data_IF_390122213950
#
_entry.id   IF_390122213950
#
_cell.length_a   1.000
_cell.length_b   1.000
_cell.length_c   1.000
_cell.angle_alpha   90.00
_cell.angle_beta   90.00
_cell.angle_gamma   90.00
#
_symmetry.space_group_name_H-M   'P 1'
#
loop_
_entity.id
_entity.type
_entity.pdbx_description
1 polymer ?
#
# COMPACT_ATOMS: atom_id res chain seq x y z
N UNK A 1 -14.82 -3.53 -18.14
CA UNK A 1 -14.91 -2.11 -19.71
C UNK A 1 -14.43 -1.03 -19.25
N UNK A 2 -13.32 -0.47 -20.23
CA UNK A 2 -12.42 0.86 -20.02
C UNK A 2 -13.39 2.00 -20.08
N UNK A 3 -14.53 2.05 -20.54
CA UNK A 3 -15.79 3.01 -20.82
C UNK A 3 -15.96 3.71 -19.67
N UNK A 4 -15.92 5.00 -19.54
CA UNK A 4 -16.23 5.68 -18.59
C UNK A 4 -14.89 5.69 -17.22
N UNK A 5 -13.58 4.76 -17.68
CA UNK A 5 -12.37 4.96 -16.99
C UNK A 5 -11.88 6.08 -16.80
N UNK A 6 -11.88 6.68 -15.45
CA UNK A 6 -10.82 8.14 -15.53
C UNK A 6 -9.25 7.66 -14.85
N UNK A 7 -8.13 8.08 -14.89
CA UNK A 7 -6.82 7.78 -14.52
C UNK A 7 -6.20 9.11 -14.70
N UNK A 8 -6.15 9.45 -13.34
CA UNK A 8 -4.84 10.81 -13.30
C UNK A 8 -4.39 10.65 -11.78
N UNK A 9 -3.53 11.62 -11.42
CA UNK A 9 -2.72 11.59 -10.49
C UNK A 9 -3.78 12.03 -9.07
N UNK A 10 -3.55 10.81 -8.32
CA UNK A 10 -4.31 11.10 -6.87
C UNK A 10 -6.04 10.70 -7.15
N UNK A 11 -6.04 10.46 -8.38
CA UNK A 11 -7.92 9.57 -8.26
C UNK A 11 -7.72 8.22 -9.90
N UNK A 12 -8.71 7.26 -9.54
CA UNK A 12 -8.95 6.72 -10.09
C UNK A 12 -10.55 6.26 -9.93
N UNK A 13 -11.16 6.09 -11.29
CA UNK A 13 -12.30 5.14 -11.39
C UNK A 13 -12.53 4.85 -12.25
N UNK A 14 -13.16 3.85 -12.48
CA UNK A 14 -13.74 2.30 -13.22
C UNK A 14 -14.72 1.92 -12.69
N UNK A 15 -15.47 1.30 -13.74
CA UNK A 15 -17.12 0.71 -14.17
C UNK A 15 -16.67 -1.22 -14.34
N UNK A 16 -17.20 -1.60 -13.09
CA UNK A 16 -17.06 -3.21 -12.86
C UNK A 16 -18.36 -3.94 -13.45
N UNK A 17 -18.67 -3.94 -14.92
CA UNK A 17 -19.34 -4.50 -15.09
C UNK A 17 -19.96 -5.66 -14.79
N UNK A 18 -19.17 -6.66 -14.74
CA UNK A 18 -19.88 -7.99 -13.75
C UNK A 18 -20.53 -7.95 -12.39
N UNK A 19 -20.15 -6.67 -11.79
CA UNK A 19 -21.32 -6.23 -10.57
C UNK A 19 -21.73 -5.23 -10.70
N UNK A 20 -22.06 -4.72 -11.32
CA UNK A 20 -22.87 -2.98 -11.60
C UNK A 20 -22.65 -2.11 -10.78
N UNK A 21 -21.14 -1.99 -10.55
CA UNK A 21 -20.53 -0.70 -9.38
C UNK A 21 -19.27 -0.22 -10.02
N UNK A 22 -19.66 1.28 -9.90
CA UNK A 22 -18.57 2.15 -9.99
C UNK A 22 -17.72 1.91 -8.71
N UNK A 23 -16.54 2.03 -9.17
CA UNK A 23 -15.02 2.13 -7.94
C UNK A 23 -14.38 3.40 -8.33
N UNK A 24 -14.56 4.26 -7.05
CA UNK A 24 -13.16 5.28 -7.20
C UNK A 24 -12.68 5.39 -5.75
N UNK A 25 -11.24 5.58 -6.18
CA UNK A 25 -10.48 5.78 -5.44
C UNK A 25 -9.52 6.99 -5.31
N UNK A 26 -9.60 7.66 -4.17
CA UNK A 26 -8.20 8.45 -4.18
C UNK A 26 -7.55 8.11 -2.77
N UNK A 27 -6.40 9.03 -2.84
CA UNK A 27 -5.29 8.59 -1.58
C UNK A 27 -4.67 9.76 -0.66
N UNK A 28 -4.29 9.64 0.42
CA UNK A 28 -3.18 10.10 1.37
C UNK A 28 -1.87 9.92 0.99
N UNK A 29 -0.95 10.23 2.00
CA UNK A 29 0.48 9.29 1.74
C UNK A 29 0.76 8.05 2.14
N UNK A 30 -0.64 7.48 3.44
CA UNK A 30 -1.04 6.30 3.98
C UNK A 30 -1.98 5.65 3.58
N UNK A 31 -3.03 6.21 3.10
CA UNK A 31 -4.42 5.53 3.12
C UNK A 31 -4.99 5.49 2.17
N UNK A 32 -5.79 4.67 1.13
CA UNK A 32 -6.52 4.85 0.39
C UNK A 32 -7.79 5.03 1.33
N UNK A 33 -8.66 5.74 0.55
CA UNK A 33 -10.14 6.40 0.46
C UNK A 33 -11.03 5.52 -1.07
N UNK A 34 -12.10 4.87 -0.39
CA UNK A 34 -12.49 4.30 -1.99
C UNK A 34 -14.14 4.34 -2.14
N UNK A 35 -14.83 5.03 -2.99
CA UNK A 35 -16.18 4.97 -2.81
C UNK A 35 -16.79 3.51 -4.05
N UNK A 36 -17.72 3.35 -3.03
CA UNK A 36 -18.06 2.06 -4.35
C UNK A 36 -20.04 2.68 -3.92
N UNK A 37 -20.11 3.07 -5.61
CA UNK A 37 -21.61 3.29 -6.16
C UNK A 37 -22.11 2.03 -6.80
N UNK A 38 -23.23 1.55 -5.81
CA UNK A 38 -24.08 0.13 -6.21
C UNK A 38 -24.64 0.54 -8.00
N UNK A 39 -24.89 0.59 -8.84
CA UNK A 39 -25.65 0.72 -10.05
C UNK A 39 -27.08 -0.17 -9.95
N UNK A 40 -27.50 -1.25 -9.45
CA UNK A 40 -28.13 -2.12 -9.23
C UNK A 40 -28.75 -2.63 -8.33
N UNK A 41 -30.05 -3.32 -7.91
CA UNK A 41 -29.94 -3.58 -6.38
C UNK A 41 -28.89 -5.24 -6.28
N UNK A 42 -28.76 -5.36 -4.97
CA UNK A 42 -27.99 -6.05 -4.93
C UNK A 42 -27.30 -6.48 -3.66
N UNK A 43 -26.46 -7.33 -3.32
CA UNK A 43 -25.81 -7.87 -1.88
C UNK A 43 -24.41 -7.36 -2.22
N UNK A 44 -24.49 -6.19 -1.16
CA UNK A 44 -22.89 -5.27 -1.17
C UNK A 44 -22.08 -6.80 -0.46
N UNK A 45 -20.46 -6.53 -0.99
CA UNK A 45 -19.65 -7.23 -0.75
C UNK A 45 -18.18 -6.62 -1.05
N UNK A 46 -16.83 -6.68 -0.14
CA UNK A 46 -15.87 -6.65 -0.30
C UNK A 46 -14.92 -7.68 0.24
N UNK A 47 -14.12 -7.82 -1.06
CA UNK A 47 -13.19 -8.82 -0.78
C UNK A 47 -11.52 -8.12 -0.38
N UNK A 48 -11.30 -8.74 0.77
CA UNK A 48 -9.99 -7.86 1.15
C UNK A 48 -9.09 -9.43 0.53
N UNK A 49 -8.66 -8.85 -0.29
CA UNK A 49 -7.39 -10.31 -0.40
C UNK A 49 -6.32 -9.94 -0.46
N UNK A 50 -5.53 -10.81 0.30
CA UNK A 50 -4.31 -10.38 1.07
C UNK A 50 -3.27 -10.93 0.76
N UNK A 51 -3.37 -11.92 -0.46
CA UNK A 51 -2.27 -12.20 -1.35
C UNK A 51 -2.53 -13.74 -1.87
N UNK A 52 -1.37 -13.71 -2.97
CA UNK A 52 -1.12 -14.81 -3.49
C UNK A 52 0.32 -15.43 -4.12
N UNK A 53 0.04 -15.32 -5.16
CA UNK A 53 1.08 -15.40 -5.87
C UNK A 53 1.31 -14.34 -7.22
N UNK A 54 2.11 -13.45 -6.99
CA UNK A 54 2.47 -12.65 -8.17
C UNK A 54 4.05 -12.44 -8.57
N UNK A 55 4.32 -12.65 -9.30
CA UNK A 55 5.47 -12.74 -10.14
C UNK A 55 6.63 -13.77 -8.78
N UNK A 56 7.34 -13.08 -8.23
CA UNK A 56 8.25 -13.94 -7.33
C UNK A 56 7.68 -13.92 -6.28
N UNK A 57 6.92 -13.20 -5.54
CA UNK A 57 6.17 -13.07 -4.34
C UNK A 57 5.26 -13.75 -3.85
N UNK A 58 5.07 -14.57 -2.70
CA UNK A 58 3.92 -15.28 -2.54
C UNK A 58 3.11 -15.46 -1.29
N UNK A 59 1.98 -15.04 -0.95
CA UNK A 59 1.55 -15.26 0.56
C UNK A 59 2.01 -16.42 1.25
N UNK A 60 2.34 -15.99 2.59
CA UNK A 60 3.10 -17.54 3.64
C UNK A 60 1.92 -17.45 4.86
N UNK A 61 1.72 -16.11 5.54
CA UNK A 61 0.58 -16.13 6.58
C UNK A 61 -0.55 -14.84 6.34
N UNK A 62 -1.84 -15.07 6.66
CA UNK A 62 -2.68 -13.62 6.67
C UNK A 62 -3.49 -14.14 8.16
N UNK A 63 -3.46 -12.86 8.39
CA UNK A 63 -4.42 -12.80 9.81
C UNK A 63 -5.08 -11.70 9.67
N UNK A 64 -6.65 -11.82 9.80
CA UNK A 64 -7.40 -10.85 9.70
C UNK A 64 -8.45 -10.98 11.51
N UNK A 65 -8.78 -10.16 12.13
CA UNK A 65 -9.50 -9.97 12.91
C UNK A 65 -10.87 -8.75 12.60
N UNK A 66 -12.35 -9.04 12.83
CA UNK A 66 -13.38 -8.56 13.08
C UNK A 66 -12.95 -7.53 14.64
N UNK A 67 -12.86 -6.13 14.61
CA UNK A 67 -12.10 -5.50 15.65
C UNK A 67 -13.35 -4.56 16.07
N UNK A 68 -14.31 -4.16 15.02
CA UNK A 68 -15.70 -3.66 15.55
C UNK A 68 -16.65 -4.20 14.21
N UNK A 69 -18.00 -3.58 14.31
CA UNK A 69 -18.91 -3.67 13.31
C UNK A 69 -18.24 -3.02 11.93
N UNK A 70 -17.52 -1.87 12.01
CA UNK A 70 -17.12 -0.85 10.93
C UNK A 70 -15.52 -1.14 10.77
N UNK A 71 -14.71 -2.30 11.53
CA UNK A 71 -13.58 -2.31 11.62
C UNK A 71 -12.95 -3.80 11.08
N UNK A 72 -12.05 -3.58 10.16
CA UNK A 72 -11.35 -5.47 10.16
C UNK A 72 -9.86 -4.60 10.34
N UNK A 73 -8.53 -5.45 11.20
CA UNK A 73 -7.10 -5.32 10.82
C UNK A 73 -6.59 -6.48 11.25
N UNK A 74 -5.36 -6.63 10.49
CA UNK A 74 -4.43 -7.46 10.62
C UNK A 74 -3.20 -7.90 9.56
N UNK A 75 -2.54 -8.76 9.97
CA UNK A 75 -1.59 -8.48 8.37
C UNK A 75 -1.16 -9.58 7.66
N UNK A 76 -0.43 -9.79 7.02
CA UNK A 76 0.18 -10.93 6.04
C UNK A 76 1.73 -10.73 5.75
N UNK A 77 2.27 -11.73 5.76
CA UNK A 77 3.43 -11.87 5.54
C UNK A 77 3.80 -12.58 4.27
N UNK A 78 4.34 -12.13 3.24
CA UNK A 78 5.08 -12.32 1.58
C UNK A 78 6.11 -12.37 1.92
N UNK A 79 6.87 -13.86 1.22
CA UNK A 79 7.95 -14.01 0.59
C UNK A 79 8.40 -13.56 -0.39
N UNK A 80 9.83 -13.37 -1.37
CA UNK A 80 9.64 -12.93 -2.60
C UNK A 80 10.54 -11.99 -2.59
N UNK A 81 11.66 -12.31 -2.98
CA UNK A 81 12.83 -11.11 -3.36
C UNK A 81 13.32 -11.06 -4.96
N UNK A 82 12.61 -9.27 -5.54
CA UNK A 82 13.47 -9.03 -6.71
C UNK A 82 14.47 -8.71 -6.70
N UNK A 83 14.58 -7.70 -6.25
CA UNK A 83 15.85 -7.08 -6.41
C UNK A 83 16.78 -6.84 -4.89
N UNK A 84 16.80 -7.42 -3.87
CA UNK A 84 17.28 -6.96 -2.92
C UNK A 84 15.99 -6.94 -1.77
N UNK A 85 16.57 -6.93 -0.29
CA UNK A 85 15.45 -6.70 0.82
C UNK A 85 15.58 -8.09 1.42
N UNK A 86 14.57 -7.83 2.01
CA UNK A 86 14.16 -9.15 3.19
C UNK A 86 13.21 -10.16 2.46
N UNK A 87 13.70 -11.37 3.36
CA UNK A 87 13.07 -12.32 1.76
C UNK A 87 11.59 -12.77 2.28
N UNK A 88 11.26 -11.97 3.36
CA UNK A 88 10.15 -12.49 4.06
C UNK A 88 9.86 -10.90 4.79
N UNK A 89 8.67 -10.46 4.37
CA UNK A 89 7.94 -8.83 4.28
C UNK A 89 6.37 -9.21 5.35
N UNK A 90 6.58 -8.50 6.67
CA UNK A 90 5.14 -8.57 7.27
C UNK A 90 4.52 -6.89 7.14
N UNK A 91 3.54 -7.11 6.51
CA UNK A 91 3.16 -5.59 6.59
C UNK A 91 1.21 -5.91 6.85
N UNK A 92 0.99 -4.71 7.93
CA UNK A 92 0.08 -4.85 9.12
C UNK A 92 -0.93 -3.96 8.18
N UNK A 93 -2.29 -4.16 8.58
CA UNK A 93 -3.41 -3.42 7.77
C UNK A 93 -4.75 -3.13 8.80
N UNK A 94 -5.40 -1.79 8.25
CA UNK A 94 -6.81 -1.61 9.00
C UNK A 94 -7.25 -1.50 7.73
N UNK A 95 -8.47 -1.55 7.83
CA UNK A 95 -9.98 -1.57 6.89
C UNK A 95 -10.91 -0.99 7.73
N UNK A 96 -11.20 0.20 7.28
CA UNK A 96 -12.32 0.45 8.07
C UNK A 96 -13.42 0.92 7.05
N UNK A 97 -15.11 0.85 6.97
CA UNK A 97 -16.14 0.54 6.59
C UNK A 97 -17.02 1.91 7.00
N UNK A 98 -18.14 2.69 6.40
CA UNK A 98 -18.60 3.86 6.98
C UNK A 98 -19.83 2.97 6.95
N UNK A 99 -20.02 1.67 6.94
CA UNK A 99 -21.70 0.81 7.24
C UNK A 99 -20.81 -0.71 8.00
N UNK A 100 -22.09 -1.24 8.89
CA UNK A 100 -21.54 -2.12 9.57
C UNK A 100 -21.67 -3.63 8.72
N UNK A 101 -20.68 -4.14 8.90
CA UNK A 101 -20.38 -5.49 8.61
C UNK A 101 -21.44 -6.60 9.02
N UNK A 102 -22.08 -6.85 7.84
CA UNK A 102 -23.25 -8.28 8.95
C UNK A 102 -22.23 -9.32 8.84
N UNK A 103 -21.56 -9.91 8.03
CA UNK A 103 -21.09 -11.07 8.13
C UNK A 103 -19.58 -11.04 7.32
N UNK A 104 -18.18 -11.58 8.13
CA UNK A 104 -17.22 -11.91 7.50
C UNK A 104 -16.67 -13.30 7.76
N UNK A 105 -16.07 -13.71 6.11
CA UNK A 105 -16.34 -15.01 5.47
C UNK A 105 -14.97 -14.80 5.32
N UNK A 106 -13.96 -15.82 5.91
CA UNK A 106 -12.38 -16.45 5.13
C UNK A 106 -12.66 -17.18 4.03
N UNK A 107 -11.11 -16.76 3.36
CA UNK A 107 -10.64 -17.79 2.34
C UNK A 107 -9.95 -18.19 2.05
N UNK A 108 -9.51 -19.67 1.70
CA UNK A 108 -7.62 -19.53 1.45
C UNK A 108 -8.25 -20.65 0.06
N UNK A 109 -7.80 -20.12 -1.07
CA UNK A 109 -8.06 -20.79 -2.23
C UNK A 109 -9.68 -20.85 -2.59
N UNK A 110 -9.89 -22.34 -3.03
CA UNK A 110 -11.45 -22.60 -3.18
C UNK A 110 -12.09 -22.82 -1.38
N UNK A 111 -11.47 -22.88 -0.66
CA UNK A 111 -12.17 -23.36 0.63
C UNK A 111 -12.25 -21.97 1.16
N UNK A 112 -13.80 -22.01 1.84
CA UNK A 112 -14.64 -20.89 2.22
C UNK A 112 -14.78 -21.26 3.75
N UNK A 113 -14.42 -19.92 4.60
CA UNK A 113 -14.70 -20.28 5.90
C UNK A 113 -16.36 -19.36 6.30
N UNK A 114 -17.28 -19.78 7.09
CA UNK A 114 -18.39 -18.30 6.79
C UNK A 114 -18.42 -18.13 8.56
N UNK A 115 -19.01 -16.65 8.65
CA UNK A 115 -18.83 -16.24 9.55
C UNK A 115 -17.99 -16.15 10.96
N UNK A 116 -17.03 -15.54 10.17
CA UNK A 116 -15.61 -15.60 11.45
C UNK A 116 -15.90 -13.82 12.12
N UNK A 117 -15.14 -14.24 13.50
CA UNK A 117 -14.75 -13.40 14.24
C UNK A 117 -13.46 -12.81 13.64
N UNK A 118 -12.89 -14.00 13.49
CA UNK A 118 -10.99 -14.15 13.45
C UNK A 118 -10.39 -14.59 12.57
N UNK A 119 -9.81 -14.93 11.31
CA UNK A 119 -9.27 -15.69 9.98
C UNK A 119 -8.27 -16.00 10.14
N UNK A 120 -7.06 -16.66 10.08
CA UNK A 120 -5.94 -17.25 10.10
C UNK A 120 -5.86 -17.99 8.23
N UNK A 121 -5.32 -17.39 7.48
CA UNK A 121 -4.37 -17.89 6.18
C UNK A 121 -3.17 -18.40 6.20
N UNK A 122 -3.34 -19.24 5.99
CA UNK A 122 -1.83 -19.98 5.56
C UNK A 122 -1.56 -20.57 3.96
N UNK A 123 -0.31 -20.30 3.51
CA UNK A 123 -0.04 -21.37 2.42
C UNK A 123 0.82 -22.33 2.88
N UNK A 124 0.38 -23.54 2.50
CA UNK A 124 0.91 -24.99 2.65
C UNK A 124 1.92 -25.20 2.02
N UNK A 125 2.37 -24.68 1.55
CA UNK A 125 3.39 -24.18 0.41
C UNK A 125 4.64 -23.78 0.51
N UNK A 126 5.53 -23.65 2.40
CA UNK A 126 6.36 -23.37 2.65
C UNK A 126 7.74 -24.36 2.38
N UNK A 127 7.20 -25.53 1.47
CA UNK A 127 8.61 -25.96 1.01
C UNK A 127 8.31 -26.35 -0.39
N UNK A 128 8.84 -25.77 -0.96
CA UNK A 128 9.27 -25.73 -2.50
C UNK A 128 10.70 -25.66 -3.66
N UNK A 129 10.86 -26.58 -4.19
CA UNK A 129 12.16 -26.79 -4.35
C UNK A 129 12.56 -25.46 -5.67
N UNK A 130 13.59 -25.31 -5.49
CA UNK A 130 13.73 -24.08 -6.55
C UNK A 130 13.46 -24.19 -7.94
N UNK A 131 13.00 -25.37 -8.63
CA UNK A 131 12.65 -25.87 -9.98
C UNK A 131 10.41 -25.32 -9.90
N UNK A 132 10.08 -25.68 -8.84
CA UNK A 132 8.83 -25.44 -9.05
C UNK A 132 8.34 -24.77 -8.58
N UNK A 133 7.70 -23.69 -8.82
CA UNK A 133 6.78 -22.29 -8.20
C UNK A 133 5.41 -22.89 -8.36
N UNK A 134 5.10 -23.62 -7.40
CA UNK A 134 3.53 -23.80 -6.91
C UNK A 134 3.04 -22.69 -7.06
N UNK A 135 2.18 -21.89 -7.44
CA UNK A 135 1.23 -20.90 -6.96
C UNK A 135 0.38 -20.99 -5.27
N UNK A 136 1.25 -19.99 -4.54
CA UNK A 136 0.35 -19.79 -3.35
C UNK A 136 -1.04 -19.70 -3.63
N UNK A 137 -1.73 -20.38 -3.05
CA UNK A 137 -3.44 -20.19 -2.82
C UNK A 137 -3.78 -17.97 -2.44
N UNK A 138 -4.50 -17.58 -3.33
CA UNK A 138 -4.97 -16.50 -2.23
C UNK A 138 -5.72 -16.71 -1.24
N UNK A 139 -5.67 -15.52 -0.60
CA UNK A 139 -6.18 -15.78 1.00
C UNK A 139 -6.80 -14.68 1.30
N UNK A 140 -7.81 -14.16 2.06
CA UNK A 140 -8.31 -13.18 2.62
C UNK A 140 -9.59 -13.59 3.35
N UNK A 141 -10.47 -12.51 3.42
CA UNK A 141 -11.95 -12.35 3.89
C UNK A 141 -12.78 -11.18 2.78
N UNK A 142 -14.25 -12.10 2.68
CA UNK A 142 -15.01 -11.47 2.57
C UNK A 142 -15.48 -10.44 3.29
N UNK A 143 -16.15 -9.19 3.26
CA UNK A 143 -17.05 -8.95 4.16
C UNK A 143 -18.34 -8.51 3.45
N UNK A 144 -19.11 -9.02 4.22
CA UNK A 144 -20.77 -8.72 3.59
C UNK A 144 -21.65 -7.57 4.44
N UNK A 145 -22.11 -6.73 3.40
CA UNK A 145 -22.89 -6.03 4.16
C UNK A 145 -24.69 -5.68 4.04
N UNK A 146 -24.93 -6.86 3.76
CA UNK A 146 -26.29 -6.96 3.06
C UNK A 146 -26.58 -6.53 1.95
N UNK A 147 -28.28 -6.10 1.85
CA UNK A 147 -28.66 -5.49 0.51
C UNK A 147 -28.71 -4.18 0.51
N UNK A 148 -28.03 -3.58 -0.66
CA UNK A 148 -28.01 -2.08 -1.70
C UNK A 148 -29.03 -2.21 -2.72
N UNK A 149 -29.36 -1.04 -2.74
CA UNK A 149 -30.44 0.25 -4.03
C UNK A 149 -29.07 0.51 -4.65
N UNK A 150 -30.09 0.25 -5.90
CA UNK A 150 -29.74 1.53 -7.00
C UNK A 150 -29.47 2.75 -6.49
N UNK A 151 -27.91 3.15 -6.48
CA UNK A 151 -27.50 4.25 -5.87
C UNK A 151 -27.06 4.47 -4.72
N UNK A 152 -27.28 3.47 -4.34
CA UNK A 152 -26.79 3.44 -2.26
C UNK A 152 -24.92 3.38 -2.63
N UNK A 153 -23.93 3.54 -1.83
CA UNK A 153 -23.23 4.00 -1.77
C UNK A 153 -22.49 3.10 -0.56
N UNK A 154 -21.14 2.37 -0.40
CA UNK A 154 -20.29 2.01 0.82
C UNK A 154 -18.54 2.44 0.50
N UNK A 155 -17.98 3.24 1.54
CA UNK A 155 -17.31 3.93 1.45
C UNK A 155 -16.21 3.42 2.38
N UNK A 156 -14.90 2.63 2.30
CA UNK A 156 -13.82 2.56 2.90
C UNK A 156 -12.56 2.98 2.98
N UNK A 157 -11.66 2.93 4.15
CA UNK A 157 -10.43 3.32 4.45
C UNK A 157 -9.59 2.27 4.50
N UNK A 158 -8.38 2.12 3.78
CA UNK A 158 -7.50 1.50 4.00
C UNK A 158 -5.56 1.70 4.32
N UNK A 159 -5.46 1.57 5.00
CA UNK A 159 -4.13 1.83 5.85
C UNK A 159 -2.86 0.78 6.04
N UNK A 160 -1.91 1.12 5.61
CA UNK A 160 -0.75 -0.38 5.70
C UNK A 160 0.28 0.25 6.78
N UNK A 161 0.82 -0.32 7.97
CA UNK A 161 2.02 0.12 8.77
C UNK A 161 2.99 -1.08 8.02
N UNK A 162 4.13 -0.85 8.30
CA UNK A 162 5.36 -1.82 8.18
C UNK A 162 5.28 -2.53 10.12
N UNK A 163 5.30 -1.40 10.37
CA UNK A 163 5.23 -1.63 12.09
C UNK A 163 4.08 -2.08 12.64
N UNK A 164 3.15 -1.60 12.91
CA UNK A 164 2.34 -2.21 13.39
C UNK A 164 0.58 -2.33 12.77
N UNK A 165 -0.53 -2.52 13.46
CA UNK A 165 -1.97 -2.73 13.48
C UNK A 165 -1.89 -1.23 13.80
N UNK A 166 -2.08 -1.19 15.16
CA UNK A 166 -2.04 0.35 15.82
C UNK A 166 -1.47 1.80 15.03
N UNK A 167 -0.57 1.52 14.40
CA UNK A 167 0.43 2.40 13.41
C UNK A 167 -0.74 2.33 11.76
N UNK A 168 -0.42 1.60 11.45
CA UNK A 168 -1.85 1.55 10.32
C UNK A 168 -3.56 2.30 11.00
N UNK A 169 -4.00 1.85 12.05
CA UNK A 169 -5.11 2.75 12.27
C UNK A 169 -4.62 4.80 12.25
N UNK A 170 -3.32 4.51 13.56
CA UNK A 170 -2.90 5.89 13.47
C UNK A 170 -3.06 7.06 12.26
N UNK A 171 -2.35 5.78 11.42
CA UNK A 171 -2.42 6.49 9.94
C UNK A 171 -3.79 7.31 9.38
N UNK A 172 -4.52 6.36 9.66
CA UNK A 172 -6.21 6.67 9.14
C UNK A 172 -6.56 7.97 9.74
N UNK A 173 -6.44 8.03 11.61
CA UNK A 173 -6.88 8.92 12.34
C UNK A 173 -5.77 10.08 12.07
N UNK A 174 -4.97 10.72 11.51
CA UNK A 174 -4.25 11.80 11.10
C UNK A 174 -4.17 12.31 9.82
N UNK A 175 -4.63 10.95 8.77
CA UNK A 175 -4.53 11.60 7.26
C UNK A 175 -5.96 11.50 6.79
N UNK A 176 -6.96 10.92 7.16
CA UNK A 176 -7.88 10.59 6.52
C UNK A 176 -9.37 10.36 7.93
N UNK A 177 -9.21 11.21 8.93
CA UNK A 177 -10.43 10.74 9.74
C UNK A 177 -11.86 10.79 9.64
N UNK A 178 -12.45 11.99 8.27
CA UNK A 178 -13.49 12.04 7.75
C UNK A 178 -13.85 11.13 6.77
N UNK A 179 -15.39 11.14 6.75
CA UNK A 179 -15.50 10.09 4.97
C UNK A 179 -16.00 10.76 3.59
N UNK A 180 -15.59 11.93 4.02
CA UNK A 180 -15.71 13.25 2.95
C UNK A 180 -14.68 13.01 1.45
N UNK A 181 -15.42 11.91 0.71
CA UNK A 181 -14.33 11.35 -0.46
C UNK A 181 -13.81 12.64 -1.77
N UNK A 182 -14.68 13.59 -1.81
CA UNK A 182 -14.64 14.64 -2.81
C UNK A 182 -13.48 15.61 -1.96
N UNK A 183 -13.37 15.81 -0.60
CA UNK A 183 -12.22 16.74 0.00
C UNK A 183 -10.97 15.87 0.04
N UNK A 184 -11.09 14.88 -0.15
CA UNK A 184 -9.94 13.68 0.17
C UNK A 184 -8.70 14.02 -1.53
N UNK A 185 -10.29 13.58 -2.49
CA UNK A 185 -9.68 13.85 -3.77
C UNK A 185 -9.35 15.08 -4.36
N UNK A 186 -9.97 16.24 -3.67
CA UNK A 186 -9.25 17.49 -4.02
C UNK A 186 -7.97 18.00 -3.70
N UNK A 187 -7.64 17.33 -2.48
CA UNK A 187 -6.56 17.43 -1.65
C UNK A 187 -5.09 16.77 -2.32
N UNK A 188 -5.65 15.34 -2.88
CA UNK A 188 -4.84 14.68 -3.73
C UNK A 188 -4.42 15.37 -5.02
N UNK A 189 -5.52 15.60 -5.20
CA UNK A 189 -5.03 16.80 -7.36
C UNK A 189 -4.42 18.12 -6.86
N UNK A 190 -4.65 18.51 -5.15
CA UNK A 190 -3.77 19.82 -5.25
C UNK A 190 -2.53 19.76 -5.44
N UNK A 191 -1.96 18.45 -4.21
CA UNK A 191 -0.63 17.94 -4.29
C UNK A 191 0.09 17.68 -5.05
N UNK A 192 -0.43 16.98 -6.34
CA UNK A 192 0.05 15.95 -7.45
C UNK A 192 0.43 17.32 -8.50
N UNK A 193 -0.98 18.64 -8.61
CA UNK A 193 -0.68 19.96 -9.54
C UNK A 193 0.52 20.88 -9.16
N UNK A 194 0.97 20.71 -7.63
CA UNK A 194 1.86 21.32 -6.90
C UNK A 194 2.99 20.48 -7.34
N UNK A 195 3.00 19.06 -7.29
CA UNK A 195 4.46 18.00 -7.70
C UNK A 195 4.65 18.16 -8.99
N UNK A 196 3.53 17.88 -10.37
CA UNK A 196 3.93 18.45 -11.66
C UNK A 196 4.37 19.52 -12.31
N UNK A 197 3.38 20.83 -11.54
CA UNK A 197 3.59 22.13 -11.57
C UNK A 197 5.09 22.81 -11.61
N UNK A 198 5.92 21.71 -11.03
CA UNK A 198 7.64 22.65 -10.98
C UNK A 198 8.20 22.52 -11.89
N UNK A 199 7.81 21.91 -13.06
CA UNK A 199 8.13 22.02 -14.82
C UNK A 199 6.91 22.40 -15.31
N UNK A 200 7.38 23.50 -15.37
CA UNK A 200 5.85 23.96 -16.68
C UNK A 200 6.46 24.10 -18.37
N UNK A 201 6.34 23.18 -19.17
CA UNK A 201 5.91 23.48 -20.83
C UNK A 201 4.82 24.02 -21.09
N UNK A 202 5.84 24.92 -21.80
CA UNK A 202 4.90 25.53 -22.84
C UNK A 202 5.09 24.89 -24.20
N UNK A 203 4.30 25.40 -25.18
CA UNK A 203 4.51 25.10 -26.70
C UNK A 203 3.80 23.66 -26.57
N UNK A 204 4.63 22.93 -28.05
CA UNK A 204 3.90 21.44 -28.22
C UNK A 204 2.29 21.24 -28.54
N UNK A 205 2.12 20.05 -28.81
CA UNK A 205 0.27 20.23 -29.46
C UNK A 205 -0.08 19.15 -27.43
N UNK A 206 -1.65 19.34 -27.37
CA UNK A 206 -2.31 18.85 -26.25
C UNK A 206 -1.85 17.11 -25.91
N UNK A 207 -1.71 16.57 -26.99
CA UNK A 207 -0.86 15.07 -26.39
C UNK A 207 0.28 15.17 -26.23
N UNK A 208 1.63 15.72 -26.63
CA UNK A 208 2.60 16.23 -26.34
C UNK A 208 2.97 16.04 -24.73
N UNK A 209 2.01 17.56 -24.02
CA UNK A 209 1.85 17.49 -22.79
C UNK A 209 1.53 16.69 -22.09
N UNK A 210 0.30 15.94 -22.47
CA UNK A 210 -0.28 14.43 -21.71
C UNK A 210 1.14 13.78 -21.26
N UNK A 211 1.63 13.62 -22.57
CA UNK A 211 2.38 12.48 -22.36
C UNK A 211 3.90 13.10 -21.48
N UNK A 212 4.14 14.23 -21.94
CA UNK A 212 5.08 14.99 -20.69
C UNK A 212 5.04 14.52 -19.72
N UNK A 213 3.40 14.98 -18.62
CA UNK A 213 3.08 15.09 -17.47
C UNK A 213 2.91 13.67 -16.98
N UNK A 214 2.14 13.01 -17.64
CA UNK A 214 2.19 11.42 -17.90
C UNK A 214 3.59 10.67 -17.70
N UNK A 215 4.36 10.94 -18.02
CA UNK A 215 6.17 10.69 -18.03
C UNK A 215 6.22 11.05 -16.78
N UNK A 216 6.28 11.98 -16.48
CA UNK A 216 6.71 13.09 -15.12
C UNK A 216 6.03 12.38 -13.74
N UNK A 217 4.87 12.10 -13.92
CA UNK A 217 4.22 11.31 -12.89
C UNK A 217 4.77 10.42 -12.59
N UNK A 218 4.72 8.98 -13.68
CA UNK A 218 5.23 7.99 -13.66
C UNK A 218 6.84 7.83 -12.66
N UNK A 219 7.53 8.67 -13.34
CA UNK A 219 8.56 9.27 -12.52
C UNK A 219 8.79 9.39 -11.04
N UNK A 220 7.60 10.40 -10.57
CA UNK A 220 7.73 10.24 -9.30
C UNK A 220 6.89 9.20 -8.21
N UNK A 221 6.54 7.93 -8.60
CA UNK A 221 6.11 7.16 -8.35
C UNK A 221 6.82 6.14 -7.62
N UNK A 222 7.98 6.26 -7.96
CA UNK A 222 9.15 4.98 -7.86
C UNK A 222 9.43 5.63 -6.48
N UNK A 223 10.03 5.13 -5.88
CA UNK A 223 10.48 5.17 -3.81
C UNK A 223 9.70 5.06 -3.20
N UNK A 224 8.97 4.34 -1.93
CA UNK A 224 7.72 4.42 -0.72
C UNK A 224 8.97 4.80 0.13
N UNK A 225 8.05 5.62 0.57
CA UNK A 225 7.52 6.20 2.53
C UNK A 225 7.36 4.91 2.61
N UNK A 226 8.50 4.29 3.96
CA UNK A 226 8.24 3.11 4.85
C UNK A 226 7.89 3.50 6.10
N UNK A 227 7.85 5.19 6.76
CA UNK A 227 7.66 5.42 8.06
C UNK A 227 6.29 5.58 7.79
N UNK A 228 5.83 5.19 9.32
CA UNK A 228 4.10 5.64 9.34
C UNK A 228 4.36 7.56 10.10
N UNK A 229 2.80 7.69 10.33
CA UNK A 229 2.32 8.95 10.42
C UNK A 229 3.08 9.72 11.97
N UNK A 230 3.48 8.73 12.30
CA UNK A 230 4.04 8.87 13.91
C UNK A 230 5.45 8.80 13.57
N UNK A 231 6.46 8.89 12.06
CA UNK A 231 7.82 9.00 12.19
C UNK A 231 8.41 7.34 12.65
N UNK A 232 7.72 6.58 12.79
CA UNK A 232 7.94 5.43 13.30
C UNK A 232 7.80 4.81 11.81
N UNK A 233 9.47 3.58 11.95
CA UNK A 233 9.50 2.74 10.79
C UNK A 233 10.82 1.56 11.28
N UNK A 234 10.50 0.44 10.23
CA UNK A 234 10.85 -1.15 10.77
C UNK A 234 12.66 -0.62 10.78
N UNK A 235 13.20 -1.10 11.53
CA UNK A 235 14.62 -1.66 11.27
C UNK A 235 14.94 -3.10 11.34
N UNK A 236 14.83 -3.53 10.03
CA UNK A 236 15.78 -5.08 9.84
C UNK A 236 17.23 -5.16 10.09
N UNK A 237 18.25 -4.04 9.86
CA UNK A 237 19.61 -4.43 10.53
C UNK A 237 19.93 -4.89 11.42
N UNK A 238 19.23 -3.91 12.29
CA UNK A 238 20.48 -4.29 13.69
C UNK A 238 19.87 -5.56 14.45
N UNK A 239 19.02 -6.51 14.04
CA UNK A 239 18.96 -7.56 14.34
C UNK A 239 19.87 -8.61 14.03
N UNK A 240 21.12 -8.39 13.84
CA UNK A 240 22.32 -8.96 13.82
C UNK A 240 22.35 -10.57 13.05
N UNK A 241 21.46 -10.78 12.36
CA UNK A 241 21.85 -11.86 10.95
C UNK A 241 21.51 -11.02 9.93
N UNK A 242 22.61 -10.93 9.41
CA UNK A 242 22.85 -10.41 7.75
C UNK A 242 22.22 -12.29 6.90
N UNK A 243 21.12 -12.11 6.28
CA UNK A 243 20.72 -13.42 5.68
C UNK A 243 21.78 -13.21 4.73
N UNK A 244 23.02 -13.80 4.77
CA UNK A 244 23.64 -13.96 3.35
C UNK A 244 22.84 -14.54 1.97
N UNK A 245 23.77 -14.73 0.96
CA UNK A 245 23.37 -14.88 0.00
C UNK A 245 22.53 -16.19 0.36
N UNK A 246 21.64 -16.65 0.45
CA UNK A 246 20.67 -17.64 1.28
C UNK A 246 19.63 -18.38 0.43
N UNK A 247 20.29 -19.48 -0.12
CA UNK A 247 19.10 -20.19 -1.12
C UNK A 247 17.90 -20.83 -0.61
N UNK A 248 17.71 -20.35 0.78
CA UNK A 248 16.58 -20.64 1.57
C UNK A 248 15.10 -19.96 1.31
N UNK A 249 14.14 -19.88 0.87
CA UNK A 249 12.93 -19.12 1.84
C UNK A 249 12.67 -18.84 2.90
N UNK A 250 13.04 -18.16 3.29
CA UNK A 250 12.44 -17.93 5.22
C UNK A 250 10.79 -18.01 5.02
N UNK A 251 10.20 -18.75 6.27
CA UNK A 251 9.03 -18.76 6.34
C UNK A 251 8.25 -17.95 7.57
N UNK A 252 9.19 -17.12 8.30
CA UNK A 252 8.77 -16.28 8.89
C UNK A 252 9.48 -15.26 8.78
N UNK A 253 8.88 -13.83 8.70
CA UNK A 253 9.04 -12.62 8.94
C UNK A 253 10.29 -12.05 10.24
N UNK A 254 11.11 -11.78 9.26
CA UNK A 254 12.07 -11.54 10.71
C UNK A 254 12.18 -10.43 11.49
N UNK A 255 12.94 -10.24 12.73
CA UNK A 255 12.38 -9.50 13.54
C UNK A 255 12.79 -8.07 13.53
N UNK A 256 12.35 -7.41 13.41
CA UNK A 256 12.60 -5.66 13.01
C UNK A 256 12.57 -5.16 14.76
N UNK A 257 13.45 -3.92 14.68
CA UNK A 257 13.08 -2.81 15.93
C UNK A 257 12.74 -1.67 15.50
N UNK A 258 11.46 -1.75 16.10
CA UNK A 258 11.02 -0.52 15.53
C UNK A 258 11.90 1.18 15.85
N UNK A 259 11.70 2.28 15.39
CA UNK A 259 12.82 3.52 15.39
C UNK A 259 11.97 4.32 15.00
N UNK A 260 12.02 5.44 15.40
CA UNK A 260 11.79 6.85 15.25
C UNK A 260 12.45 7.81 14.57
N UNK A 261 11.75 8.16 13.64
CA UNK A 261 12.57 9.43 12.60
C UNK A 261 13.18 10.58 13.66
N UNK A 262 14.25 11.13 13.35
CA UNK A 262 14.40 12.52 14.02
C UNK A 262 12.58 14.00 14.25
N UNK A 263 12.77 14.29 15.35
CA UNK A 263 11.45 14.94 14.92
C UNK A 263 12.12 16.46 15.13
N UNK A 264 11.65 17.53 14.76
CA UNK A 264 11.52 19.04 14.69
C UNK A 264 10.79 19.86 15.99
N UNK A 265 10.98 20.94 16.35
CA UNK A 265 10.39 21.65 17.42
C UNK A 265 9.26 21.42 17.21
N UNK A 266 8.42 21.52 16.38
CA UNK A 266 7.19 21.01 16.17
C UNK A 266 6.67 19.78 16.56
N UNK A 267 7.40 18.81 16.40
CA UNK A 267 7.37 17.12 16.59
C UNK A 267 6.83 16.56 15.46
N UNK A 268 7.05 17.08 14.18
CA UNK A 268 6.89 16.49 12.88
C UNK A 268 8.38 15.89 12.39
N UNK A 269 8.08 14.76 12.08
CA UNK A 269 9.50 13.96 11.31
C UNK A 269 10.15 15.32 10.40
N UNK A 270 11.67 15.24 10.30
CA UNK A 270 12.21 16.20 9.89
C UNK A 270 12.40 15.75 8.47
N UNK A 271 12.27 14.35 8.16
CA UNK A 271 12.04 13.59 6.42
C UNK A 271 11.36 12.88 6.43
N UNK A 272 11.31 11.90 5.66
CA UNK A 272 10.53 10.69 5.54
C UNK A 272 11.54 9.42 5.40
N UNK A 273 11.25 8.80 5.47
CA UNK A 273 12.23 7.12 5.54
C UNK A 273 11.94 6.43 4.57
N UNK A 274 12.69 6.37 3.23
CA UNK A 274 12.24 5.37 2.08
C UNK A 274 13.17 4.51 1.82
N UNK A 275 12.44 3.15 1.40
CA UNK A 275 12.67 2.18 1.13
C UNK A 275 14.78 2.49 0.12
N UNK A 276 15.01 1.35 0.25
CA UNK A 276 16.47 1.58 -1.04
C UNK A 276 16.90 1.13 -2.17
N UNK A 277 15.81 0.05 -2.22
CA UNK A 277 15.83 -0.96 -3.56
C UNK A 277 15.87 0.09 -4.50
N UNK A 278 16.80 -0.26 -5.52
CA UNK A 278 17.03 0.11 -7.45
C UNK A 278 17.90 1.55 -7.17
N UNK A 279 18.39 1.61 -6.31
CA UNK A 279 19.21 2.89 -6.35
C UNK A 279 19.73 3.42 -7.13
N UNK A 280 20.65 2.01 -8.48
CA UNK A 280 21.79 2.25 -8.61
C UNK A 280 21.19 2.08 -10.58
N UNK A 281 20.02 2.13 -10.80
CA UNK A 281 19.09 2.59 -12.08
C UNK A 281 19.17 3.98 -12.34
N UNK A 282 18.93 4.59 -10.74
CA UNK A 282 18.00 5.92 -10.58
C UNK A 282 19.14 6.91 -11.38
N UNK A 283 20.46 6.72 -10.85
CA UNK A 283 21.83 7.77 -11.44
C UNK A 283 21.93 7.84 -12.56
N UNK A 284 21.39 7.04 -13.76
CA UNK A 284 21.46 7.49 -15.14
C UNK A 284 20.94 8.99 -15.74
N UNK A 285 19.93 9.13 -14.62
CA UNK A 285 19.17 10.37 -15.04
C UNK A 285 18.20 10.68 -14.06
N UNK A 286 17.60 10.06 -13.01
CA UNK A 286 16.36 9.95 -12.36
C UNK A 286 16.90 11.05 -11.41
N UNK A 287 18.14 10.69 -10.72
CA UNK A 287 19.21 11.79 -9.39
C UNK A 287 18.95 12.87 -9.60
N UNK A 288 19.78 13.01 -11.02
CA UNK A 288 20.06 14.35 -11.67
C UNK A 288 18.44 15.41 -11.86
N UNK A 289 18.14 14.67 -12.31
CA UNK A 289 15.93 15.30 -12.82
C UNK A 289 15.61 15.79 -11.47
N UNK A 290 15.60 14.54 -10.00
CA UNK A 290 15.43 15.09 -8.69
C UNK A 290 15.93 16.40 -8.09
N UNK A 291 17.27 16.39 -8.23
CA UNK A 291 18.77 17.20 -7.95
C UNK A 291 18.19 18.94 -8.77
N UNK A 292 17.33 18.58 -10.22
CA UNK A 292 16.87 19.45 -10.37
C UNK A 292 15.74 20.55 -9.75
N UNK A 293 14.79 19.51 -10.20
CA UNK A 293 13.29 20.01 -10.04
C UNK A 293 12.99 20.09 -8.46
N UNK A 294 13.29 18.59 -8.31
CA UNK A 294 12.91 17.98 -6.58
C UNK A 294 13.97 17.82 -5.75
N UNK A 295 14.40 18.92 -5.21
CA UNK A 295 16.19 18.37 -4.79
C UNK A 295 15.43 17.93 -3.17
N UNK A 296 14.43 18.69 -2.45
CA UNK A 296 13.79 17.98 -1.32
C UNK A 296 13.81 16.29 -0.94
N UNK A 297 13.64 15.79 -2.38
CA UNK A 297 13.13 14.52 -2.47
C UNK A 297 14.35 13.50 -2.65
N UNK A 298 15.74 14.17 -3.01
CA UNK A 298 17.22 13.57 -2.71
C UNK A 298 17.48 13.95 -1.59
N UNK A 299 17.28 15.48 -0.98
CA UNK A 299 17.79 15.39 0.66
C UNK A 299 16.98 14.29 1.32
N UNK A 300 15.68 14.11 1.41
CA UNK A 300 15.32 12.94 2.15
C UNK A 300 15.92 11.42 1.66
N UNK A 301 15.86 11.26 0.39
CA UNK A 301 16.89 9.76 0.37
C UNK A 301 18.09 9.83 1.08
N UNK A 302 18.84 10.88 0.89
CA UNK A 302 20.53 11.03 1.53
C UNK A 302 20.27 10.47 3.11
N UNK A 303 19.13 11.22 4.10
CA UNK A 303 19.09 11.42 5.17
C UNK A 303 18.29 9.64 5.41
N UNK A 304 17.59 9.14 4.49
CA UNK A 304 17.07 7.73 5.02
C UNK A 304 18.50 6.41 4.79
N UNK A 305 19.37 7.01 4.09
CA UNK A 305 20.84 6.72 3.79
C UNK A 305 21.17 6.61 5.37
N UNK A 306 21.53 7.79 5.37
CA UNK A 306 22.01 8.20 6.70
C UNK A 306 21.96 7.26 7.84
N UNK A 307 20.36 6.99 7.89
CA UNK A 307 19.66 6.10 9.09
C UNK A 307 20.10 4.78 8.75
N UNK A 308 20.16 4.33 7.82
CA UNK A 308 20.10 2.52 7.43
C UNK A 308 21.93 2.78 8.19
N UNK A 309 22.58 3.20 7.56
CA UNK A 309 24.38 3.43 8.18
C UNK A 309 24.38 3.45 9.71
N UNK A 310 23.51 4.35 10.31
CA UNK A 310 23.54 4.33 12.25
C UNK A 310 22.81 3.41 12.56
N UNK A 311 21.75 2.60 12.12
CA UNK A 311 21.32 1.68 12.24
C UNK A 311 22.18 0.07 11.91
N UNK A 312 23.50 0.24 11.43
CA UNK A 312 24.30 -0.60 11.15
C UNK A 312 24.48 -1.86 10.13
N UNK A 313 23.59 -1.06 8.94
CA UNK A 313 23.91 -1.11 7.60
C UNK A 313 25.49 -0.99 7.12
N UNK A 314 24.75 -1.71 5.73
CA UNK A 314 26.42 -0.81 4.97
C UNK A 314 25.66 -0.31 3.82
N UNK A 315 26.18 0.94 3.00
CA UNK A 315 25.53 1.69 2.38
C UNK A 315 26.28 1.05 0.94
#
# INVERSE_FOLDING_TARGET
>A
SHEGEIVQPGYHRLFLDSYKIWVEQTVTDRVGLYRLTYAEDGLAKVLVNLGGHIATSTLLNAHVTKVSDTEISGYFDTAGRVWGGVDVAKVYFVVQFNKPIEALNGWVGDKKEMGVGHFTGSSELITVPKSSFKQSPSSGVEACFGSFKAGDELLLKTAISYVSEENARENIERECKHWDFDQVKSASERIWNEWLGKIDVQGGSFQQKTKFYTDLWHILLGRHKIDDSNGEYPDYLSGGERIGKQTRIHTIAPKFQVRTLPKDKTGKSRFHMYNSDALWLTQWNLNTLWGLAYPSVLDEFSASFIEYDKNGGLL
#
